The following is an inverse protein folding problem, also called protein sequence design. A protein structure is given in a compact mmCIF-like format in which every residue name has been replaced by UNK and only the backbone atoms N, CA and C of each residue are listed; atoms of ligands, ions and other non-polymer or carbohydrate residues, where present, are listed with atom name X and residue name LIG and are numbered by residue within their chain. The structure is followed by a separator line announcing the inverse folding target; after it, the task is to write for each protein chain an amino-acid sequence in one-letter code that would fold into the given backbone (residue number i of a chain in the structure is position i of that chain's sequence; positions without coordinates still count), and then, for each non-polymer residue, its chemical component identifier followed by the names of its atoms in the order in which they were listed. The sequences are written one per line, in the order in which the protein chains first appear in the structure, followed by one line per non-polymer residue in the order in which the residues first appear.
data_IF_024875451212
#
_entry.id   IF_024875451212
#
_cell.length_a   1.000
_cell.length_b   1.000
_cell.length_c   1.000
_cell.angle_alpha   90.00
_cell.angle_beta   90.00
_cell.angle_gamma   90.00
#
_symmetry.space_group_name_H-M   'P 1'
#
loop_
_entity.id
_entity.type
_entity.pdbx_description
1 polymer ?
#
# COMPACT_ATOMS: atom_id res chain seq x y z
N UNK A 1 11.58 -4.92 -1.71
CA UNK A 1 12.29 -4.01 -0.61
C UNK A 1 11.72 -3.90 0.61
N UNK A 2 12.72 -3.75 1.21
CA UNK A 2 12.42 -4.20 2.96
C UNK A 2 11.65 -2.71 3.52
N UNK A 3 10.07 -2.63 3.22
CA UNK A 3 9.09 -1.87 3.57
C UNK A 3 8.62 -2.66 5.11
N UNK A 4 8.86 -1.73 6.19
CA UNK A 4 7.89 -2.36 7.54
C UNK A 4 6.81 -1.61 6.74
N UNK A 5 5.70 -2.63 7.47
CA UNK A 5 4.29 -2.66 7.20
C UNK A 5 3.60 -2.22 9.21
N UNK A 6 3.31 -1.45 9.56
CA UNK A 6 2.97 -1.07 10.65
C UNK A 6 1.44 -1.54 11.18
N UNK A 7 0.66 -1.53 10.08
CA UNK A 7 -0.88 -1.81 10.46
C UNK A 7 -1.21 -2.61 8.61
N UNK A 8 -2.24 -3.17 8.63
CA UNK A 8 -2.95 -3.94 7.50
C UNK A 8 -4.42 -4.06 7.70
N UNK A 9 -5.46 -3.48 7.26
CA UNK A 9 -6.78 -3.54 7.50
C UNK A 9 -7.14 -4.62 6.23
N UNK A 10 -8.09 -5.25 5.48
CA UNK A 10 -8.59 -6.12 4.74
C UNK A 10 -10.20 -5.58 5.17
N UNK A 11 -10.68 -4.86 3.93
CA UNK A 11 -12.02 -4.69 4.23
C UNK A 11 -13.30 -5.79 3.74
N UNK A 12 -14.77 -5.75 3.51
CA UNK A 12 -15.21 -6.75 3.48
C UNK A 12 -15.25 -6.78 1.80
N UNK A 13 -15.05 -8.02 1.28
CA UNK A 13 -15.05 -9.00 0.20
C UNK A 13 -16.33 -7.56 -1.08
N UNK A 14 -15.64 -7.27 -1.54
CA UNK A 14 -16.34 -6.64 -3.04
C UNK A 14 -15.98 -7.50 -4.22
N UNK A 15 -17.46 -8.37 -4.22
CA UNK A 15 -17.41 -9.70 -4.98
C UNK A 15 -16.34 -10.53 -5.31
N UNK A 16 -15.16 -10.56 -6.16
CA UNK A 16 -14.35 -11.48 -6.08
C UNK A 16 -12.75 -10.61 -5.65
N UNK A 17 -12.77 -9.38 -5.08
CA UNK A 17 -11.71 -8.78 -4.45
C UNK A 17 -11.82 -8.71 -3.38
N UNK A 18 -10.90 -8.10 -2.10
CA UNK A 18 -10.64 -8.06 -1.19
C UNK A 18 -10.36 -6.80 -0.91
N UNK A 19 -10.15 -5.50 -0.87
CA UNK A 19 -9.81 -4.30 -0.74
C UNK A 19 -8.95 -4.18 0.61
N UNK A 20 -7.49 -3.90 0.54
CA UNK A 20 -6.69 -3.77 1.23
C UNK A 20 -5.80 -2.39 1.51
N UNK A 21 -6.19 -2.71 2.96
CA UNK A 21 -5.03 -0.62 3.29
C UNK A 21 -3.88 -1.10 4.07
N UNK A 22 -3.02 -0.46 3.49
CA UNK A 22 -1.43 -0.99 4.26
C UNK A 22 -1.51 0.32 4.66
N UNK A 23 -0.60 0.44 6.11
CA UNK A 23 -0.36 1.31 6.34
C UNK A 23 1.88 1.14 6.68
N UNK A 24 2.14 1.82 6.42
CA UNK A 24 3.99 1.63 6.43
C UNK A 24 4.58 2.74 7.06
N UNK A 25 6.18 2.37 7.63
CA UNK A 25 6.93 3.04 8.33
C UNK A 25 7.33 4.14 7.05
N UNK A 26 7.83 5.30 8.05
CA UNK A 26 8.36 6.35 6.46
C UNK A 26 9.63 5.63 6.31
N UNK A 27 9.67 5.88 4.99
CA UNK A 27 10.46 5.37 3.53
C UNK A 27 10.79 6.11 2.52
N UNK A 28 12.11 5.88 2.07
CA UNK A 28 12.37 6.29 0.64
C UNK A 28 11.22 6.90 -0.25
N UNK A 29 11.39 7.74 -0.89
CA UNK A 29 9.88 7.89 -1.82
C UNK A 29 10.54 6.74 -3.25
N UNK A 30 11.47 6.53 -3.34
CA UNK A 30 11.74 5.59 -4.76
C UNK A 30 12.12 4.32 -4.51
N UNK A 31 12.30 3.73 -3.19
CA UNK A 31 12.02 2.44 -2.64
C UNK A 31 10.62 1.67 -2.79
N UNK A 32 9.66 3.08 -2.13
CA UNK A 32 8.23 2.96 -2.20
C UNK A 32 7.64 3.15 -3.53
N UNK A 33 8.01 3.40 -4.67
CA UNK A 33 7.64 3.43 -5.86
C UNK A 33 8.03 2.27 -6.79
N UNK A 34 9.50 1.91 -6.37
CA UNK A 34 9.73 0.30 -7.00
C UNK A 34 9.07 -0.81 -6.41
N UNK A 35 8.58 -0.96 -5.25
CA UNK A 35 7.49 -1.51 -4.28
C UNK A 35 6.03 -1.67 -5.49
N UNK A 36 5.77 -0.67 -5.49
CA UNK A 36 4.36 -0.13 -5.63
C UNK A 36 4.28 -0.62 -7.28
N UNK A 37 5.42 -0.66 -8.24
CA UNK A 37 5.14 -0.75 -9.54
C UNK A 37 5.42 -2.76 -9.36
N UNK A 38 6.10 -3.54 -8.09
CA UNK A 38 6.35 -4.82 -8.36
C UNK A 38 5.14 -5.36 -7.83
N UNK A 39 4.08 -4.84 -7.08
CA UNK A 39 3.08 -5.06 -6.08
C UNK A 39 1.90 -4.88 -7.64
N UNK A 40 1.71 -3.71 -8.26
CA UNK A 40 1.14 -3.82 -9.50
C UNK A 40 1.14 -4.51 -10.54
N UNK A 41 2.12 -4.95 -10.42
CA UNK A 41 2.63 -6.38 -11.42
C UNK A 41 2.20 -7.36 -11.41
N UNK A 42 1.63 -7.66 -9.66
CA UNK A 42 0.97 -8.80 -9.77
C UNK A 42 -0.42 -9.32 -10.13
N UNK A 43 -0.66 -10.38 -10.55
CA UNK A 43 -1.80 -11.06 -11.47
C UNK A 43 -3.50 -11.09 -10.50
N UNK A 44 -3.19 -10.62 -9.45
CA UNK A 44 -3.95 -10.65 -8.47
C UNK A 44 -4.61 -9.53 -7.75
N UNK A 45 -3.75 -8.44 -8.59
CA UNK A 45 -3.80 -6.98 -7.94
C UNK A 45 -5.12 -6.69 -9.41
N UNK A 46 -6.18 -5.93 -9.13
CA UNK A 46 -7.26 -5.41 -10.38
C UNK A 46 -7.50 -4.02 -9.67
N UNK A 47 -6.98 -2.91 -10.86
CA UNK A 47 -7.24 -1.60 -10.27
C UNK A 47 -5.59 -0.89 -10.13
N UNK A 48 -5.97 0.36 -10.02
CA UNK A 48 -4.94 1.39 -9.96
C UNK A 48 -4.68 1.08 -7.85
N UNK A 49 -3.45 0.85 -7.94
CA UNK A 49 -3.13 1.40 -6.19
C UNK A 49 -3.26 2.70 -6.30
N UNK A 50 -3.68 3.16 -4.83
CA UNK A 50 -3.91 4.53 -4.74
C UNK A 50 -2.98 4.63 -3.37
N UNK A 51 -1.91 5.95 -3.58
CA UNK A 51 -0.95 6.14 -2.40
C UNK A 51 -1.43 7.76 -1.81
N UNK A 52 -1.71 7.22 -0.32
CA UNK A 52 -1.26 9.12 0.39
C UNK A 52 -0.54 8.88 1.11
N UNK A 53 0.09 10.08 1.00
CA UNK A 53 1.13 10.40 2.52
C UNK A 53 0.36 10.68 3.64
N UNK A 54 1.03 10.09 4.53
CA UNK A 54 0.84 10.11 5.79
C UNK A 54 1.77 11.44 7.10
N UNK A 55 1.45 12.10 6.79
CA UNK A 55 2.38 13.31 7.90
C UNK A 55 2.00 13.32 9.13
N UNK A 56 2.41 13.09 10.25
CA UNK A 56 2.26 13.64 11.16
C UNK A 56 1.89 15.07 12.13
N UNK A 57 1.16 15.62 12.00
CA UNK A 57 1.15 17.25 11.92
C UNK A 57 1.22 17.15 13.72
N UNK A 58 2.79 17.26 14.26
CA UNK A 58 2.94 17.15 15.30
C UNK A 58 2.79 19.12 15.64
N UNK A 59 2.46 19.14 16.70
CA UNK A 59 2.84 20.56 17.08
C UNK A 59 3.95 21.29 17.89
#
# INVERSE_FOLDING_TARGET
AGISIDAIMQQSRLKDLIPIVILTDPIVESKMDDALAQIQALPAIRGEIVRIRLESLDS
#
